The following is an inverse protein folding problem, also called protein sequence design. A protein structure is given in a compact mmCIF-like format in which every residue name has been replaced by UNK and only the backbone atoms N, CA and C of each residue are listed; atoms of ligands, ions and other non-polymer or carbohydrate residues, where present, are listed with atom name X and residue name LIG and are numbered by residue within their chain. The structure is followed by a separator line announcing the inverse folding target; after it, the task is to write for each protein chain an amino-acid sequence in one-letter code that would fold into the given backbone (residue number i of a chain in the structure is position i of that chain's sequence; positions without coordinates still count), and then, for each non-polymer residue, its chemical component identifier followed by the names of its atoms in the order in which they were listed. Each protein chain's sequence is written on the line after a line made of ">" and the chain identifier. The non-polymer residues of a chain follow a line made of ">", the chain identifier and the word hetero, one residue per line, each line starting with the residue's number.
data_IF_463131965759
#
_entry.id   IF_463131965759
#
_cell.length_a   1.000
_cell.length_b   1.000
_cell.length_c   1.000
_cell.angle_alpha   90.00
_cell.angle_beta   90.00
_cell.angle_gamma   90.00
#
_symmetry.space_group_name_H-M   'P 1'
#
loop_
_entity.id
_entity.type
_entity.pdbx_description
1 polymer ?
#
# COMPACT_ATOMS: atom_id res chain seq x y z
N UNK A 1 43.49 -2.40 9.30
CA UNK A 1 44.33 -2.64 8.00
C UNK A 1 44.76 -3.64 7.30
N UNK A 2 44.19 -3.95 6.38
CA UNK A 2 45.10 -5.05 4.79
C UNK A 2 43.38 -5.24 4.13
N UNK A 3 43.93 -4.40 2.79
CA UNK A 3 43.46 -4.18 1.74
C UNK A 3 42.76 -5.18 1.31
N UNK A 4 41.62 -5.49 0.32
CA UNK A 4 41.51 -6.80 -0.53
C UNK A 4 41.73 -5.99 -1.75
N UNK A 5 43.12 -6.15 -1.69
CA UNK A 5 43.61 -5.09 -3.48
C UNK A 5 43.22 -5.29 -4.55
N UNK A 6 42.13 -5.54 -4.89
CA UNK A 6 40.88 -5.33 -6.20
C UNK A 6 40.54 -3.71 -6.67
N UNK A 7 41.37 -3.57 -7.71
CA UNK A 7 40.69 -2.31 -8.63
C UNK A 7 39.58 -2.02 -8.99
N UNK A 8 38.97 -0.76 -9.00
CA UNK A 8 37.55 -0.87 -10.07
C UNK A 8 37.79 -1.60 -11.02
N UNK A 9 38.79 -1.57 -12.02
CA UNK A 9 38.34 -2.25 -13.21
C UNK A 9 39.03 -3.88 -12.93
N UNK A 10 39.29 -4.60 -11.91
CA UNK A 10 38.82 -5.92 -11.66
C UNK A 10 37.26 -6.34 -11.34
N UNK A 11 36.56 -5.38 -10.23
CA UNK A 11 35.57 -5.55 -9.97
C UNK A 11 34.77 -5.46 -11.63
N UNK A 12 34.69 -4.63 -12.33
CA UNK A 12 34.73 -4.21 -13.84
C UNK A 12 34.09 -5.57 -14.17
N UNK A 13 35.73 -5.90 -14.87
CA UNK A 13 36.27 -7.57 -14.90
C UNK A 13 35.18 -8.49 -14.37
N UNK A 14 35.22 -8.61 -13.35
CA UNK A 14 34.17 -9.56 -12.95
C UNK A 14 33.23 -9.69 -13.50
N UNK A 15 32.37 -8.80 -13.63
CA UNK A 15 30.91 -8.29 -13.78
C UNK A 15 30.94 -8.59 -15.60
N UNK A 16 32.16 -8.95 -16.24
CA UNK A 16 32.53 -9.34 -17.48
C UNK A 16 32.16 -10.15 -18.29
N UNK A 17 32.56 -11.20 -17.13
CA UNK A 17 32.73 -12.64 -17.14
C UNK A 17 31.33 -13.67 -17.59
N UNK A 18 30.50 -13.82 -19.12
CA UNK A 18 30.24 -14.84 -19.01
C UNK A 18 29.31 -15.70 -17.60
N UNK A 19 28.19 -15.75 -17.52
CA UNK A 19 27.65 -16.95 -16.93
C UNK A 19 27.51 -17.81 -18.46
N UNK A 20 28.29 -18.93 -18.47
CA UNK A 20 27.33 -19.80 -19.42
C UNK A 20 26.24 -20.72 -19.57
N UNK A 21 25.31 -20.44 -20.51
CA UNK A 21 24.38 -21.44 -20.98
C UNK A 21 24.02 -21.13 -22.39
N UNK A 22 24.41 -21.93 -23.19
CA UNK A 22 24.64 -21.17 -24.84
C UNK A 22 23.16 -21.59 -25.97
N UNK A 23 22.92 -20.47 -25.90
CA UNK A 23 22.52 -19.98 -27.52
C UNK A 23 22.69 -18.81 -27.69
N UNK A 24 23.43 -18.48 -29.59
CA UNK A 24 23.70 -17.34 -29.85
C UNK A 24 22.76 -16.65 -30.56
N UNK A 25 22.57 -15.41 -29.67
CA UNK A 25 21.61 -13.98 -31.10
C UNK A 25 22.25 -13.16 -29.99
N UNK A 26 22.76 -12.16 -30.97
CA UNK A 26 23.49 -10.74 -30.59
C UNK A 26 23.44 -10.20 -29.06
N UNK A 27 24.80 -9.49 -29.72
CA UNK A 27 25.68 -8.54 -28.52
C UNK A 27 25.12 -7.21 -28.64
N UNK A 28 24.73 -7.60 -26.66
CA UNK A 28 23.98 -6.25 -26.53
C UNK A 28 25.43 -4.98 -26.00
N UNK A 29 25.81 -4.15 -27.06
CA UNK A 29 26.96 -3.52 -26.78
C UNK A 29 26.44 -2.69 -26.17
N UNK A 30 27.15 -2.14 -24.83
CA UNK A 30 26.35 -1.64 -23.81
C UNK A 30 27.14 0.13 -24.23
N UNK A 31 25.81 0.80 -24.46
CA UNK A 31 26.46 2.39 -24.46
C UNK A 31 25.88 2.60 -23.58
N UNK A 32 26.53 2.80 -21.73
CA UNK A 32 26.77 3.88 -21.19
C UNK A 32 28.02 4.55 -20.76
N UNK A 33 27.33 6.20 -20.28
CA UNK A 33 28.15 6.97 -20.30
C UNK A 33 28.55 7.03 -18.59
N UNK A 34 29.67 7.02 -18.56
CA UNK A 34 29.61 6.83 -16.57
C UNK A 34 29.65 8.61 -16.07
N UNK A 35 29.95 9.49 -17.12
CA UNK A 35 30.12 10.53 -16.51
C UNK A 35 28.60 11.20 -16.82
N UNK A 36 28.06 11.08 -17.50
CA UNK A 36 27.20 11.37 -17.28
C UNK A 36 25.79 10.54 -15.99
N UNK A 37 26.01 9.53 -16.06
CA UNK A 37 25.14 8.76 -14.95
C UNK A 37 26.04 9.22 -13.66
N UNK A 38 27.79 9.47 -13.49
CA UNK A 38 27.99 10.24 -12.26
C UNK A 38 27.17 11.58 -12.10
N UNK A 39 27.04 12.74 -13.02
CA UNK A 39 26.22 14.02 -12.82
C UNK A 39 24.71 13.61 -12.70
N UNK A 40 23.92 12.40 -13.43
CA UNK A 40 22.75 12.27 -13.06
C UNK A 40 22.52 11.57 -11.18
N UNK A 41 23.38 11.38 -10.78
CA UNK A 41 22.85 10.26 -9.72
C UNK A 41 23.30 11.56 -8.46
N UNK A 42 24.37 12.38 -8.90
CA UNK A 42 24.60 14.06 -7.95
C UNK A 42 23.77 14.89 -7.45
N UNK A 43 22.95 15.12 -9.03
CA UNK A 43 21.83 15.51 -8.94
C UNK A 43 20.39 15.15 -8.00
N UNK A 44 20.36 13.72 -8.45
CA UNK A 44 19.22 12.75 -7.86
C UNK A 44 19.75 12.88 -6.11
N UNK A 45 21.03 12.52 -5.76
CA UNK A 45 21.39 12.46 -4.74
C UNK A 45 20.91 14.10 -3.77
N UNK A 46 21.32 15.12 -4.23
CA UNK A 46 20.79 15.97 -3.93
C UNK A 46 19.36 17.00 -3.53
N UNK A 47 18.54 16.32 -4.82
CA UNK A 47 16.97 15.80 -4.81
C UNK A 47 16.77 14.93 -3.49
N UNK A 48 17.07 13.59 -3.47
CA UNK A 48 16.66 12.77 -2.41
C UNK A 48 17.27 13.54 -1.10
N UNK A 49 18.09 14.48 -1.07
CA UNK A 49 18.46 15.13 0.57
C UNK A 49 17.63 16.20 0.49
N UNK A 50 17.42 16.98 -0.05
CA UNK A 50 16.31 17.76 0.34
C UNK A 50 14.59 17.13 0.16
N UNK A 51 14.54 16.37 -0.05
CA UNK A 51 13.42 15.10 -0.33
C UNK A 51 13.35 15.08 0.86
N UNK A 52 14.30 14.15 2.04
CA UNK A 52 14.65 13.55 3.08
C UNK A 52 14.38 14.62 4.01
N UNK A 53 15.12 15.82 3.84
CA UNK A 53 14.47 17.12 4.63
C UNK A 53 12.98 17.63 4.91
N UNK A 54 12.65 17.74 3.50
CA UNK A 54 11.21 18.35 3.53
C UNK A 54 10.34 17.22 3.47
N UNK A 55 10.54 15.83 3.27
CA UNK A 55 9.34 14.75 3.91
C UNK A 55 9.65 14.77 5.13
N UNK A 56 10.40 14.49 6.15
CA UNK A 56 10.82 14.46 7.06
C UNK A 56 9.99 15.40 8.06
N UNK A 57 9.96 17.28 7.66
CA UNK A 57 9.35 18.02 8.36
C UNK A 57 8.09 17.54 8.09
N UNK A 58 7.40 17.82 6.86
CA UNK A 58 6.16 17.63 6.38
C UNK A 58 5.57 16.36 7.52
N UNK A 59 6.12 15.23 7.88
CA UNK A 59 5.61 14.44 8.36
C UNK A 59 5.75 14.23 10.02
N UNK A 60 6.54 15.11 10.69
CA UNK A 60 6.39 15.63 12.32
C UNK A 60 5.29 16.80 12.08
N UNK A 61 5.44 17.39 11.05
CA UNK A 61 4.02 18.69 11.42
C UNK A 61 2.43 18.22 11.13
N UNK A 62 2.87 16.90 10.08
CA UNK A 62 1.28 16.94 10.59
C UNK A 62 1.20 15.71 11.31
N UNK A 63 1.61 14.66 11.98
CA UNK A 63 1.74 14.14 13.29
C UNK A 63 1.47 15.01 13.83
N UNK A 64 2.28 15.99 14.59
CA UNK A 64 2.12 17.10 15.53
C UNK A 64 0.49 17.74 15.99
N UNK A 65 -0.08 18.18 14.46
CA UNK A 65 -1.30 18.84 14.05
C UNK A 65 -2.26 17.64 14.63
N UNK A 66 -2.28 16.57 14.33
CA UNK A 66 -2.95 15.21 14.65
C UNK A 66 -3.34 15.22 15.87
N UNK A 67 -1.58 15.13 16.81
CA UNK A 67 -1.42 14.79 18.28
C UNK A 67 -2.39 16.23 18.90
N UNK A 68 -2.12 17.13 18.60
CA UNK A 68 -2.36 18.58 19.18
C UNK A 68 -3.96 18.27 19.29
N UNK A 69 -4.85 18.29 17.98
CA UNK A 69 -6.04 18.02 18.03
C UNK A 69 -6.99 16.74 19.05
N UNK A 70 -6.45 15.70 19.33
CA UNK A 70 -6.01 14.33 20.23
C UNK A 70 -6.09 14.68 21.46
N UNK A 71 -5.02 15.85 21.43
CA UNK A 71 -4.74 16.09 23.19
C UNK A 71 -6.03 17.18 23.56
N UNK A 72 -6.50 18.40 22.75
CA UNK A 72 -7.13 18.92 22.71
C UNK A 72 -9.10 18.10 23.21
N UNK A 73 -9.08 17.31 22.49
CA UNK A 73 -10.66 16.35 22.63
C UNK A 73 -10.00 15.70 24.25
N UNK A 74 -8.99 15.06 24.55
CA UNK A 74 -8.51 14.66 25.79
C UNK A 74 -9.26 15.48 26.97
N UNK A 75 -8.55 16.78 26.76
CA UNK A 75 -8.76 17.84 27.83
C UNK A 75 -10.39 18.34 27.88
N UNK A 76 -11.08 17.99 26.80
CA UNK A 76 -12.69 18.17 26.31
C UNK A 76 -13.15 17.30 27.24
N UNK A 77 -12.26 16.06 27.28
CA UNK A 77 -13.91 14.85 28.05
C UNK A 77 -13.17 14.29 29.41
N UNK A 78 -13.99 13.95 30.22
CA UNK A 78 -14.07 13.30 31.38
C UNK A 78 -14.21 12.02 31.77
N UNK A 79 -14.37 11.38 30.88
CA UNK A 79 -14.46 9.87 30.57
C UNK A 79 -13.23 9.17 30.49
N UNK A 80 -12.86 8.22 31.30
CA UNK A 80 -11.77 7.91 30.93
C UNK A 80 -11.45 7.00 29.91
N UNK A 81 -12.74 6.09 29.29
CA UNK A 81 -12.32 5.09 28.42
C UNK A 81 -12.34 5.89 26.72
N UNK A 82 -12.81 6.78 26.71
CA UNK A 82 -12.73 7.98 25.82
C UNK A 82 -11.44 8.64 25.55
N UNK A 83 -10.67 8.97 27.02
CA UNK A 83 -9.10 9.59 27.43
C UNK A 83 -8.21 8.19 26.90
N UNK A 84 -8.88 7.05 27.10
CA UNK A 84 -7.58 5.88 26.76
C UNK A 84 -7.65 5.85 25.19
N UNK A 85 -8.80 5.85 24.24
CA UNK A 85 -9.15 5.47 23.13
C UNK A 85 -8.47 6.77 21.76
N UNK A 86 -8.45 7.99 23.09
CA UNK A 86 -7.50 8.76 22.15
C UNK A 86 -6.04 8.86 22.49
N UNK A 87 -5.80 8.04 23.52
CA UNK A 87 -4.34 8.48 24.18
C UNK A 87 -3.88 6.96 23.18
N UNK A 88 -4.51 6.06 22.82
CA UNK A 88 -4.34 4.71 21.78
C UNK A 88 -4.29 5.29 20.13
N UNK A 89 -4.53 6.40 20.11
CA UNK A 89 -4.73 7.15 18.37
C UNK A 89 -3.67 7.69 18.73
N UNK A 90 -3.07 8.73 20.01
CA UNK A 90 -1.80 9.22 19.59
C UNK A 90 -0.19 8.33 19.56
N UNK A 91 -0.72 6.97 20.41
CA UNK A 91 0.72 5.72 20.37
C UNK A 91 0.58 5.55 18.83
N UNK A 92 -0.50 5.34 17.97
CA UNK A 92 -0.60 5.10 16.41
C UNK A 92 0.06 6.14 15.85
N UNK A 93 -0.39 7.30 16.07
CA UNK A 93 0.05 8.09 15.18
C UNK A 93 1.67 8.70 15.64
N UNK A 94 2.13 8.25 16.62
CA UNK A 94 3.84 8.37 16.54
C UNK A 94 4.68 7.12 16.10
N UNK A 95 3.77 5.62 16.22
CA UNK A 95 4.19 4.73 15.74
C UNK A 95 4.00 4.44 14.01
N UNK A 96 3.41 5.28 12.98
CA UNK A 96 3.54 5.60 11.76
C UNK A 96 4.42 7.09 11.49
N UNK A 97 4.34 7.68 12.30
CA UNK A 97 5.82 8.65 12.08
C UNK A 97 6.82 7.97 12.39
N UNK A 98 7.50 7.40 13.02
CA UNK A 98 8.59 6.30 13.67
C UNK A 98 8.52 5.50 11.81
N UNK A 99 7.95 5.02 11.47
CA UNK A 99 7.86 4.22 10.11
C UNK A 99 8.39 5.15 8.99
N UNK A 100 7.51 6.19 8.67
CA UNK A 100 8.14 7.09 7.38
C UNK A 100 9.10 7.59 7.73
N UNK A 101 9.97 8.28 8.61
CA UNK A 101 11.01 8.45 9.51
C UNK A 101 12.20 7.82 9.34
N UNK A 102 11.83 5.96 9.01
CA UNK A 102 12.51 5.17 8.50
C UNK A 102 13.12 5.09 7.14
N UNK A 103 11.83 5.63 6.24
CA UNK A 103 12.88 5.88 4.76
C UNK A 103 12.90 7.60 4.85
N UNK A 104 12.60 8.16 5.72
CA UNK A 104 13.44 9.81 5.50
C UNK A 104 14.66 8.96 5.26
N UNK A 105 15.18 8.02 7.14
CA UNK A 105 16.63 7.79 7.34
C UNK A 105 17.51 7.57 6.01
N UNK A 106 16.84 6.21 5.60
CA UNK A 106 17.21 5.54 4.17
C UNK A 106 17.70 6.43 3.44
N UNK A 107 16.78 7.24 2.92
CA UNK A 107 16.55 8.21 1.88
C UNK A 107 18.13 9.03 1.85
N UNK A 108 18.00 10.09 3.15
CA UNK A 108 18.82 10.54 3.69
C UNK A 108 20.39 10.20 3.75
N UNK A 109 20.88 9.47 3.61
CA UNK A 109 22.16 8.00 3.90
C UNK A 109 22.47 7.99 4.99
N UNK A 110 21.89 7.93 6.06
CA UNK A 110 22.32 8.17 7.24
C UNK A 110 22.20 6.51 7.80
N UNK A 111 23.46 5.88 7.54
CA UNK A 111 23.23 4.17 8.25
C UNK A 111 24.12 3.44 7.22
N UNK A 112 24.61 2.28 7.89
CA UNK A 112 25.49 1.08 6.31
C UNK A 112 24.07 0.66 5.80
N UNK A 113 24.19 0.15 4.44
CA UNK A 113 23.20 -0.12 3.61
C UNK A 113 22.65 -1.32 4.02
N UNK A 114 23.43 -2.00 5.09
CA UNK A 114 22.78 -3.15 5.71
C UNK A 114 21.56 -2.97 6.96
N UNK A 115 21.89 -1.77 7.57
CA UNK A 115 21.11 -1.52 8.60
C UNK A 115 19.82 -0.34 8.18
N UNK A 116 20.49 -0.46 6.69
CA UNK A 116 19.32 0.68 6.63
C UNK A 116 18.41 -0.32 5.57
N UNK A 117 18.69 -1.17 5.30
CA UNK A 117 17.75 -2.35 4.49
C UNK A 117 17.31 -3.05 5.68
N UNK A 118 18.03 -3.49 6.75
CA UNK A 118 16.92 -3.90 8.03
C UNK A 118 15.73 -3.11 8.41
N UNK A 119 16.44 -2.00 8.93
CA UNK A 119 14.96 -1.09 9.05
C UNK A 119 14.10 -0.74 8.01
N UNK A 120 13.99 -0.72 7.13
CA UNK A 120 13.16 -0.53 5.94
C UNK A 120 12.28 -1.71 6.34
N UNK A 121 12.93 -2.82 6.15
CA UNK A 121 12.47 -4.24 5.69
C UNK A 121 11.60 -4.33 7.51
N UNK A 122 11.65 -4.19 8.53
CA UNK A 122 10.78 -4.02 9.94
C UNK A 122 9.75 -2.99 9.60
N UNK A 123 9.95 -1.82 9.19
CA UNK A 123 9.08 -0.82 8.81
C UNK A 123 7.87 -1.27 7.57
N UNK A 124 8.05 -2.05 6.74
CA UNK A 124 7.82 -2.66 6.08
C UNK A 124 6.53 -3.83 6.40
N UNK A 125 6.97 -4.68 7.33
CA UNK A 125 6.30 -5.48 8.24
C UNK A 125 5.37 -5.36 9.09
N UNK A 126 5.87 -3.85 9.53
CA UNK A 126 5.07 -3.34 10.75
C UNK A 126 3.66 -2.62 9.49
N UNK A 127 4.03 -2.18 9.22
CA UNK A 127 2.48 -1.56 8.08
C UNK A 127 2.31 -2.37 7.11
N UNK A 128 2.48 -3.79 6.49
CA UNK A 128 2.06 -4.69 5.97
C UNK A 128 1.11 -5.13 7.28
N UNK A 129 1.35 -5.49 8.30
CA UNK A 129 0.67 -5.67 9.56
C UNK A 129 -0.82 -4.56 9.86
N UNK A 130 -0.16 -3.84 10.03
CA UNK A 130 -1.60 -2.89 9.50
C UNK A 130 -2.41 -3.15 8.87
N UNK A 131 -1.70 -2.54 7.27
CA UNK A 131 -3.07 -3.30 6.25
C UNK A 131 -3.69 -4.57 6.07
N UNK A 132 -3.02 -5.48 7.11
CA UNK A 132 -3.81 -7.28 7.12
C UNK A 132 -4.71 -6.56 7.86
N UNK A 133 -4.85 -6.34 9.32
CA UNK A 133 -5.45 -5.86 10.34
C UNK A 133 -6.72 -4.74 10.17
N UNK A 134 -6.86 -4.12 9.17
CA UNK A 134 -7.58 -3.12 8.47
C UNK A 134 -8.25 -3.76 7.59
N UNK A 135 -7.40 -4.78 6.66
CA UNK A 135 -8.39 -5.56 5.41
C UNK A 135 -9.53 -6.47 6.37
N UNK A 136 -8.84 -7.10 7.41
CA UNK A 136 -9.58 -7.87 8.34
C UNK A 136 -11.31 -7.40 8.32
N UNK A 137 -11.00 -5.93 9.11
CA UNK A 137 -12.17 -5.58 9.69
C UNK A 137 -13.60 -5.71 8.63
N UNK A 138 -13.59 -5.78 7.20
CA UNK A 138 -14.21 -5.62 6.30
C UNK A 138 -14.68 -7.37 6.28
N UNK A 139 -16.22 -7.34 6.49
CA UNK A 139 -16.62 -8.67 6.87
C UNK A 139 -16.53 -9.32 5.19
N UNK A 140 -17.21 -8.46 4.26
CA UNK A 140 -17.15 -8.76 2.87
C UNK A 140 -18.92 -8.08 2.03
N UNK A 141 -18.63 -8.06 1.26
CA UNK A 141 -20.37 -7.91 0.54
C UNK A 141 -20.76 -9.56 -0.12
N UNK A 142 -21.86 -9.59 -0.06
CA UNK A 142 -22.22 -11.17 -0.79
C UNK A 142 -23.52 -11.03 -1.52
N UNK A 143 -23.91 -11.65 -2.34
CA UNK A 143 -25.40 -12.04 -3.14
C UNK A 143 -25.71 -12.86 -2.50
N UNK A 144 -25.32 -13.90 -2.33
CA UNK A 144 -25.40 -15.11 -1.52
C UNK A 144 -25.03 -16.34 -2.22
N UNK A 145 -24.06 -16.02 -3.53
CA UNK A 145 -23.58 -16.71 -4.44
C UNK A 145 -21.85 -16.73 -4.49
N UNK A 146 -21.54 -14.98 -4.43
CA UNK A 146 -20.56 -14.63 -4.66
C UNK A 146 -20.11 -13.92 -3.67
N UNK A 147 -19.09 -13.90 -3.23
CA UNK A 147 -18.63 -12.98 -2.15
C UNK A 147 -17.47 -11.91 -2.21
N UNK A 148 -17.45 -10.91 -1.74
CA UNK A 148 -15.99 -10.00 -2.17
C UNK A 148 -15.77 -9.58 -0.99
N UNK A 149 -14.40 -9.50 -0.31
CA UNK A 149 -13.89 -9.26 0.59
C UNK A 149 -12.65 -8.56 1.03
N UNK A 150 -11.43 -7.75 1.84
CA UNK A 150 -10.63 -7.51 1.22
C UNK A 150 -9.01 -8.38 1.95
N UNK A 151 -9.47 -9.97 1.86
CA UNK A 151 -8.54 -10.76 2.43
C UNK A 151 -8.83 -12.34 1.78
N UNK A 152 -9.73 -12.51 1.17
CA UNK A 152 -9.83 -14.06 0.24
C UNK A 152 -9.17 -14.04 -0.64
N UNK A 153 -8.37 -13.22 -0.99
CA UNK A 153 -7.87 -13.19 -2.41
C UNK A 153 -6.37 -14.17 -2.08
N UNK A 154 -5.92 -14.92 -3.11
CA UNK A 154 -4.80 -15.93 -2.95
C UNK A 154 -3.64 -15.58 -3.41
N UNK A 155 -2.63 -15.44 -2.31
CA UNK A 155 -1.27 -14.69 -2.55
C UNK A 155 -0.11 -15.73 -1.70
N UNK A 156 1.13 -15.90 -2.21
CA UNK A 156 1.83 -16.47 -1.12
C UNK A 156 2.19 -15.50 0.04
N UNK A 157 1.64 -14.12 -0.06
CA UNK A 157 2.30 -13.18 0.42
C UNK A 157 3.66 -12.88 0.61
N UNK A 158 4.16 -11.71 0.55
CA UNK A 158 5.50 -11.63 0.48
C UNK A 158 7.08 -11.98 1.65
N UNK A 159 5.99 -12.31 2.71
CA UNK A 159 6.71 -13.07 3.82
C UNK A 159 6.38 -14.55 4.18
N UNK A 160 5.68 -15.08 3.11
CA UNK A 160 4.98 -16.34 3.12
C UNK A 160 3.96 -16.87 4.09
N UNK A 161 3.11 -15.46 4.40
CA UNK A 161 2.17 -15.47 5.06
C UNK A 161 0.64 -16.01 4.39
N UNK A 162 0.50 -16.09 3.04
CA UNK A 162 -0.62 -16.45 2.59
C UNK A 162 -1.59 -15.20 2.44
N UNK A 163 -1.57 -14.33 3.22
CA UNK A 163 -2.11 -13.05 2.94
C UNK A 163 -2.07 -11.65 1.81
N UNK A 164 -2.72 -11.57 0.66
CA UNK A 164 -2.79 -10.87 0.25
C UNK A 164 -3.07 -9.32 0.39
N UNK A 165 -1.78 -8.64 0.42
CA UNK A 165 -2.35 -6.81 0.45
C UNK A 165 -2.29 -6.23 -0.61
N UNK A 166 -2.04 -7.23 -2.34
CA UNK A 166 -2.03 -6.07 -3.18
C UNK A 166 -3.25 -6.07 -3.49
N UNK A 167 -3.51 -4.86 -4.12
CA UNK A 167 -4.76 -4.41 -4.84
C UNK A 167 -5.92 -3.77 -4.13
N UNK A 168 -6.82 -3.51 -4.67
CA UNK A 168 -7.56 -2.56 -4.66
C UNK A 168 -8.65 -3.26 -3.28
N UNK A 169 -8.85 -2.35 -2.16
CA UNK A 169 -10.14 -2.57 -1.71
C UNK A 169 -11.86 -2.11 -2.35
N UNK A 170 -12.43 -3.07 -1.25
CA UNK A 170 -13.78 -2.81 -1.87
C UNK A 170 -14.27 -1.60 -1.63
N UNK A 171 -14.81 -1.05 -2.85
CA UNK A 171 -15.52 0.64 -3.08
C UNK A 171 -16.99 0.30 -2.88
N UNK A 172 -17.53 0.62 -1.39
CA UNK A 172 -18.68 -0.05 -1.80
C UNK A 172 -19.84 0.99 -2.41
N UNK A 173 -19.09 2.21 -2.86
CA UNK A 173 -20.04 3.31 -3.91
C UNK A 173 -20.29 2.82 -5.19
N UNK A 174 -19.24 2.00 -5.74
CA UNK A 174 -19.22 1.17 -6.73
C UNK A 174 -19.88 0.20 -6.59
N UNK A 175 -20.05 -0.27 -5.68
CA UNK A 175 -20.59 -2.08 -5.70
C UNK A 175 -22.52 -1.64 -5.11
N UNK A 176 -22.78 -0.73 -4.43
CA UNK A 176 -24.24 -0.26 -3.89
C UNK A 176 -24.49 0.90 -4.37
N UNK A 177 -23.80 1.75 -4.79
CA UNK A 177 -24.16 3.21 -5.23
C UNK A 177 -24.35 4.32 -4.38
N UNK A 178 -23.83 5.27 -4.82
CA UNK A 178 -23.82 6.81 -3.73
C UNK A 178 -24.79 6.68 -2.54
N UNK A 179 -26.20 5.69 -3.06
CA UNK A 179 -27.29 6.10 -2.12
C UNK A 179 -28.05 4.41 -1.74
N UNK A 180 -26.71 3.41 -1.98
CA UNK A 180 -26.99 2.15 -1.81
C UNK A 180 -28.76 1.55 -2.54
N UNK A 181 -28.33 2.37 -3.73
CA UNK A 181 -29.44 1.39 -4.57
C UNK A 181 -29.51 0.25 -5.34
N UNK A 182 -28.27 -0.63 -5.05
CA UNK A 182 -27.96 -1.82 -5.37
C UNK A 182 -27.92 -2.60 -4.57
N UNK A 183 -28.00 -2.11 -3.29
CA UNK A 183 -27.87 -3.08 -1.56
C UNK A 183 -28.82 -2.88 -0.78
N UNK A 184 -29.27 -3.91 -0.62
CA UNK A 184 -30.29 -4.46 0.51
C UNK A 184 -30.07 -3.38 1.70
N UNK A 185 -31.03 -2.66 2.01
CA UNK A 185 -30.96 -1.51 3.48
C UNK A 185 -31.60 -1.86 4.64
N UNK A 186 -31.25 -1.25 5.43
CA UNK A 186 -31.65 -1.53 6.99
C UNK A 186 -33.34 -0.46 7.10
N UNK A 187 -33.85 -1.49 7.62
CA UNK A 187 -35.36 -1.08 7.89
C UNK A 187 -35.83 -1.43 9.52
N UNK A 188 -36.41 -0.58 10.06
CA UNK A 188 -37.21 -0.55 11.54
C UNK A 188 -38.09 -1.54 11.17
N UNK A 189 -38.71 -1.51 12.44
CA UNK A 189 -39.83 -2.27 12.65
C UNK A 189 -41.05 -2.08 12.14
N UNK A 190 -41.29 -0.55 11.66
CA UNK A 190 -42.74 -0.31 10.36
C UNK A 190 -41.91 -1.00 9.25
N UNK A 191 -40.79 -0.93 9.13
CA UNK A 191 -40.45 -1.40 7.21
C UNK A 191 -39.74 -0.12 6.38
N UNK A 192 -39.79 0.87 7.53
CA UNK A 192 -38.93 2.29 6.42
C UNK A 192 -37.56 1.91 6.84
N UNK A 193 -37.03 2.46 5.82
CA UNK A 193 -35.54 2.61 5.59
C UNK A 193 -35.27 3.15 6.78
N UNK A 194 -33.67 3.21 7.94
CA UNK A 194 -33.02 3.60 8.50
C UNK A 194 -32.23 4.45 7.35
N UNK A 195 -32.10 5.49 7.62
CA UNK A 195 -31.27 7.08 7.54
C UNK A 195 -29.79 6.61 8.22
N UNK A 196 -28.28 7.02 7.62
CA UNK A 196 -27.95 7.90 8.36
C UNK A 196 -27.46 8.90 8.68
N UNK A 197 -26.46 9.80 8.86
CA UNK A 197 -26.73 11.15 9.69
C UNK A 197 -26.77 12.48 8.21
N UNK A 198 -26.58 11.64 6.87
CA UNK A 198 -26.13 12.26 5.42
C UNK A 198 -28.20 11.99 4.69
N UNK A 199 -28.59 11.45 5.41
CA UNK A 199 -30.23 10.97 4.81
C UNK A 199 -29.80 9.68 3.91
N UNK A 200 -29.02 9.04 4.28
CA UNK A 200 -28.78 7.89 3.42
C UNK A 200 -28.45 6.65 3.62
N UNK A 201 -29.72 6.31 2.93
CA UNK A 201 -30.05 4.30 3.78
C UNK A 201 -28.86 3.76 4.36
N UNK A 202 -29.16 3.35 5.02
CA UNK A 202 -27.96 2.27 5.92
C UNK A 202 -27.99 0.92 5.56
N UNK A 203 -27.00 0.78 5.25
CA UNK A 203 -26.99 -0.95 4.42
C UNK A 203 -27.43 -2.03 5.87
N UNK A 204 -27.96 -2.87 4.83
CA UNK A 204 -28.13 -3.96 5.79
C UNK A 204 -27.05 -5.00 5.78
N UNK A 205 -26.99 -5.13 6.98
CA UNK A 205 -25.48 -6.12 7.26
C UNK A 205 -26.60 -7.84 8.04
N UNK A 206 -25.20 -9.11 7.18
CA UNK A 206 -26.61 -10.24 7.71
C UNK A 206 -25.76 -10.71 9.06
N UNK A 207 -26.16 -12.33 9.48
CA UNK A 207 -25.51 -12.47 11.06
C UNK A 207 -24.07 -12.59 10.82
N UNK A 208 -23.37 -12.42 10.05
CA UNK A 208 -22.17 -12.53 9.74
C UNK A 208 -21.74 -11.21 9.64
N UNK A 209 -22.41 -9.67 9.50
CA UNK A 209 -21.85 -8.69 9.31
C UNK A 209 -22.01 -8.29 7.62
N UNK A 210 -21.70 -9.24 6.61
CA UNK A 210 -21.81 -9.09 5.58
C UNK A 210 -22.42 -8.19 4.97
N UNK A 211 -22.23 -7.05 4.19
CA UNK A 211 -23.11 -6.31 2.62
C UNK A 211 -23.65 -7.28 1.95
N UNK A 212 -25.20 -7.32 1.89
CA UNK A 212 -26.12 -7.73 1.23
C UNK A 212 -26.55 -7.10 -0.19
N UNK A 213 -25.53 -7.32 -1.36
CA UNK A 213 -26.26 -6.73 -2.50
C UNK A 213 -27.25 -7.55 -3.10
N UNK A 214 -28.04 -6.27 -3.52
CA UNK A 214 -29.80 -7.25 -4.28
C UNK A 214 -29.66 -7.14 -5.35
N UNK A 215 -29.39 -8.53 -6.14
CA UNK A 215 -29.79 -9.04 -7.35
C UNK A 215 -31.02 -8.25 -8.14
N UNK A 216 -31.88 -8.22 -7.29
CA UNK A 216 -33.13 -7.69 -7.97
C UNK A 216 -33.11 -6.03 -8.28
N UNK A 217 -32.81 -4.95 -6.92
CA UNK A 217 -32.37 -4.26 -7.42
C UNK A 217 -31.34 -3.73 -8.53
N UNK A 218 -30.49 -4.44 -8.53
CA UNK A 218 -28.76 -3.97 -9.06
C UNK A 218 -29.52 -4.81 -10.64
N UNK A 219 -30.82 -5.14 -10.84
CA UNK A 219 -31.03 -6.40 -12.27
C UNK A 219 -29.49 -7.18 -13.00
N UNK A 220 -29.09 -7.70 -11.90
CA UNK A 220 -27.40 -8.57 -12.41
C UNK A 220 -27.40 -8.86 -10.72
N UNK A 221 -26.46 -10.58 -10.74
CA UNK A 221 -25.63 -10.44 -10.08
C UNK A 221 -24.30 -10.63 -9.36
N UNK A 222 -23.91 -10.30 -8.57
CA UNK A 222 -22.65 -9.75 -8.24
C UNK A 222 -21.30 -9.75 -9.46
N UNK A 223 -21.46 -11.37 -9.15
CA UNK A 223 -19.86 -11.72 -10.47
C UNK A 223 -20.35 -10.82 -11.98
N UNK A 224 -21.87 -10.74 -12.38
CA UNK A 224 -21.86 -10.48 -13.47
C UNK A 224 -22.30 -8.73 -13.50
N UNK A 225 -21.60 -7.96 -12.02
CA UNK A 225 -21.65 -6.50 -11.75
C UNK A 225 -20.30 -6.24 -12.10
N UNK A 226 -19.38 -7.46 -11.55
CA UNK A 226 -17.84 -7.48 -11.30
C UNK A 226 -17.05 -7.46 -12.70
N UNK A 227 -18.06 -7.77 -13.72
CA UNK A 227 -17.40 -7.66 -15.18
C UNK A 227 -17.85 -6.57 -15.95
N UNK A 228 -18.39 -5.81 -15.27
CA UNK A 228 -19.20 -4.41 -16.01
C UNK A 228 -17.90 -3.33 -15.90
N UNK A 229 -18.04 -2.72 -16.80
CA UNK A 229 -16.65 -1.14 -16.30
C UNK A 229 -16.72 -0.96 -15.58
N UNK A 230 -17.57 -0.65 -14.84
CA UNK A 230 -17.18 -0.14 -13.20
C UNK A 230 -16.57 -1.07 -12.47
N UNK A 231 -16.95 -2.26 -12.35
CA UNK A 231 -16.93 -3.98 -11.98
C UNK A 231 -14.90 -4.16 -11.75
N UNK A 232 -14.40 -3.64 -13.01
CA UNK A 232 -12.96 -3.98 -13.83
C UNK A 232 -12.42 -2.58 -13.57
N UNK A 233 -12.87 -1.40 -13.25
CA UNK A 233 -12.46 -0.47 -13.29
C UNK A 233 -11.94 0.08 -11.23
N UNK A 234 -13.19 -0.50 -10.81
CA UNK A 234 -12.70 -1.11 -9.29
C UNK A 234 -11.11 -1.90 -8.88
N UNK A 235 -11.14 -2.41 -9.31
CA UNK A 235 -10.24 -3.77 -9.71
C UNK A 235 -8.87 -3.04 -9.58
N UNK A 236 -8.81 -1.76 -10.11
CA UNK A 236 -7.56 -0.98 -10.50
C UNK A 236 -6.83 -1.65 -11.32
N UNK A 237 -5.43 -0.92 -11.91
CA UNK A 237 -4.65 -1.23 -13.21
C UNK A 237 -4.00 -2.68 -12.38
N UNK A 238 -3.25 -2.38 -11.16
CA UNK A 238 -2.73 -3.21 -10.88
C UNK A 238 -2.76 -3.89 -9.31
N UNK A 239 -2.67 -5.06 -9.26
CA UNK A 239 -2.77 -5.86 -7.89
C UNK A 239 -4.24 -6.79 -8.00
N UNK A 240 -5.26 -6.58 -8.64
CA UNK A 240 -6.69 -6.83 -8.72
C UNK A 240 -7.51 -6.19 -7.59
N UNK A 241 -8.54 -7.22 -6.98
CA UNK A 241 -9.40 -6.25 -5.97
C UNK A 241 -8.22 -7.64 -4.94
N UNK A 242 -8.48 -6.78 -3.50
CA UNK A 242 -7.91 -7.84 -2.54
C UNK A 242 -8.19 -8.81 -2.09
N UNK A 243 -9.53 -9.25 -2.22
CA UNK A 243 -10.27 -10.67 -2.33
C UNK A 243 -10.59 -11.15 -3.46
N UNK A 244 -9.53 -10.86 -4.63
CA UNK A 244 -9.46 -11.37 -5.66
C UNK A 244 -8.64 -12.30 -5.94
N UNK A 245 -8.41 -12.03 -7.64
CA UNK A 245 -7.26 -12.63 -7.88
C UNK A 245 -6.21 -11.82 -8.59
N UNK A 246 -4.81 -11.87 -8.27
CA UNK A 246 -3.99 -10.39 -8.69
C UNK A 246 -4.32 -10.24 -10.05
N UNK A 247 -3.59 -9.32 -10.44
CA UNK A 247 -4.20 -8.51 -11.95
C UNK A 247 -3.32 -7.73 -12.55
N UNK A 248 -2.42 -7.87 -13.73
CA UNK A 248 -1.81 -6.86 -14.20
C UNK A 248 -2.57 -6.16 -15.86
N UNK A 249 -2.94 -4.79 -15.70
CA UNK A 249 -3.57 -4.30 -16.68
C UNK A 249 -5.00 -5.06 -16.90
N UNK A 250 -6.00 -6.22 -15.73
CA UNK A 250 -6.61 -6.52 -15.79
C UNK A 250 -6.65 -7.91 -16.17
N UNK A 251 -5.24 -8.73 -16.76
CA UNK A 251 -4.42 -10.39 -17.10
C UNK A 251 -4.39 -10.91 -15.40
N UNK A 252 -5.15 -11.75 -14.75
CA UNK A 252 -4.59 -12.61 -14.00
C UNK A 252 -2.98 -12.96 -14.41
N UNK A 253 -2.27 -12.71 -12.73
CA UNK A 253 -0.92 -13.51 -12.42
C UNK A 253 -1.39 -14.46 -11.26
N UNK A 254 -0.53 -15.84 -11.65
CA UNK A 254 -0.24 -16.87 -10.37
C UNK A 254 -0.16 -16.25 -9.12
N UNK A 255 -0.84 -17.09 -8.23
CA UNK A 255 -0.15 -16.56 -6.43
C UNK A 255 1.02 -17.32 -6.42
N UNK A 256 2.01 -16.66 -5.83
CA UNK A 256 3.38 -17.23 -5.84
C UNK A 256 4.66 -17.00 -6.31
N UNK A 257 4.16 -16.10 -7.90
CA UNK A 257 4.90 -15.78 -9.04
C UNK A 257 5.51 -14.86 -8.87
N UNK A 258 6.55 -14.30 -9.77
CA UNK A 258 7.34 -13.33 -9.69
C UNK A 258 6.58 -12.04 -9.73
N UNK A 259 5.24 -12.19 -10.29
CA UNK A 259 4.14 -11.04 -10.28
C UNK A 259 3.92 -10.70 -8.96
N UNK A 260 3.31 -11.74 -7.95
CA UNK A 260 2.38 -11.81 -7.03
C UNK A 260 3.56 -11.44 -6.04
N UNK A 261 4.55 -11.48 -6.03
CA UNK A 261 5.93 -11.18 -4.91
C UNK A 261 5.85 -9.70 -5.16
N UNK A 262 6.39 -9.36 -6.56
CA UNK A 262 6.63 -7.93 -6.64
C UNK A 262 5.08 -7.14 -5.86
N UNK A 263 4.07 -7.15 -6.74
CA UNK A 263 2.66 -6.30 -5.91
C UNK A 263 2.80 -6.38 -4.34
N UNK A 264 2.82 -7.84 -4.04
CA UNK A 264 3.08 -8.12 -2.32
C UNK A 264 4.13 -7.32 -1.73
N UNK A 265 4.97 -6.98 -2.08
CA UNK A 265 6.16 -6.01 -1.68
C UNK A 265 6.08 -4.67 -1.87
N UNK A 266 5.04 -4.14 -2.65
CA UNK A 266 4.05 -2.64 -2.26
C UNK A 266 3.12 -2.61 -1.42
N UNK A 267 2.08 -3.88 -1.51
CA UNK A 267 0.97 -3.51 -1.18
C UNK A 267 0.85 -3.42 0.25
N UNK A 268 1.75 -4.21 0.95
CA UNK A 268 1.52 -3.27 2.38
C UNK A 268 1.92 -1.54 2.41
N UNK A 269 2.92 -1.74 2.27
CA UNK A 269 3.25 0.04 2.73
C UNK A 269 2.66 0.90 2.11
N UNK A 270 2.54 0.53 0.32
CA UNK A 270 1.35 1.62 -0.52
C UNK A 270 0.12 1.72 0.51
N UNK A 271 -0.72 0.11 0.38
CA UNK A 271 -1.72 0.39 1.21
C UNK A 271 -2.16 1.11 2.56
N UNK A 272 -0.97 1.28 3.52
CA UNK A 272 -0.56 1.73 4.63
C UNK A 272 -0.24 3.94 4.72
N UNK A 273 0.26 4.17 3.26
CA UNK A 273 0.29 5.27 3.02
C UNK A 273 -0.24 6.26 2.27
N UNK A 274 -1.24 5.48 1.46
CA UNK A 274 -2.09 5.84 0.64
C UNK A 274 -3.70 5.85 1.26
N UNK A 275 -3.50 4.50 1.91
CA UNK A 275 -5.18 4.22 2.08
C UNK A 275 -5.24 4.77 3.78
N UNK A 276 -4.42 3.92 4.70
CA UNK A 276 -4.64 4.47 6.12
C UNK A 276 -3.99 5.73 6.62
N UNK A 277 -2.75 6.18 6.26
CA UNK A 277 -2.52 7.26 6.28
C UNK A 277 -2.89 8.57 6.15
N UNK A 278 -3.89 8.76 4.66
CA UNK A 278 -4.36 9.68 4.42
C UNK A 278 -5.24 9.58 5.00
N UNK A 279 -6.15 8.80 5.45
CA UNK A 279 -7.19 8.49 6.04
C UNK A 279 -8.91 8.23 4.59
N UNK A 280 -7.99 7.87 3.17
CA UNK A 280 -8.80 7.54 2.75
C UNK A 280 -9.63 5.83 2.71
N UNK A 281 -9.02 5.19 4.34
CA UNK A 281 -9.94 4.07 4.17
C UNK A 281 -10.36 4.18 5.56
N UNK A 282 -11.89 3.67 5.92
CA UNK A 282 -12.58 4.22 6.95
C UNK A 282 -12.75 3.03 7.90
N UNK A 283 -13.16 3.20 9.04
CA UNK A 283 -13.52 2.20 10.17
C UNK A 283 -13.82 0.29 9.88
N UNK A 284 -14.27 0.63 8.56
CA UNK A 284 -14.42 -0.95 8.31
C UNK A 284 -13.03 -1.27 7.54
N UNK A 285 -12.49 -0.59 7.35
CA UNK A 285 -11.17 -0.83 6.21
C UNK A 285 -11.21 -0.92 4.98
N UNK A 286 -12.16 -0.19 4.39
CA UNK A 286 -12.84 0.20 3.09
C UNK A 286 -12.35 1.80 2.73
N UNK A 287 -12.50 2.02 1.34
CA UNK A 287 -12.36 3.06 1.07
C UNK A 287 -13.52 3.78 0.98
N UNK A 288 -13.51 4.89 1.91
CA UNK A 288 -14.57 6.28 2.20
C UNK A 288 -15.37 6.13 1.47
N UNK A 289 -16.20 5.94 1.95
CA UNK A 289 -17.92 6.68 1.31
C UNK A 289 -18.60 7.92 1.30
N UNK A 290 -18.94 8.33 0.19
CA UNK A 290 -19.19 9.91 -0.14
C UNK A 290 -18.69 10.51 -0.36
N UNK A 291 -17.87 10.45 -1.00
CA UNK A 291 -16.70 11.07 -1.41
C UNK A 291 -17.38 12.39 -2.77
N UNK A 292 -16.59 13.52 -1.89
CA UNK A 292 -17.14 14.09 -3.49
C UNK A 292 -16.09 13.94 -4.90
N UNK A 293 -16.29 14.35 -5.77
CA UNK A 293 -15.69 14.19 -7.61
C UNK A 293 -14.38 14.81 -6.88
N UNK A 294 -14.18 15.56 -6.42
CA UNK A 294 -12.81 16.29 -6.06
C UNK A 294 -12.02 15.67 -4.52
N UNK A 295 -12.43 15.17 -3.70
CA UNK A 295 -11.98 13.98 -2.91
C UNK A 295 -11.39 13.20 -3.27
N UNK A 296 -12.13 12.18 -4.41
CA UNK A 296 -11.72 10.86 -4.70
C UNK A 296 -11.33 11.15 -5.90
N UNK A 297 -11.08 11.96 -6.84
CA UNK A 297 -9.60 12.53 -7.59
C UNK A 297 -8.21 12.78 -6.97
N UNK A 298 -8.66 13.29 -5.75
CA UNK A 298 -7.63 13.80 -5.15
C UNK A 298 -7.10 12.50 -3.84
N UNK A 299 -7.70 11.40 -4.22
CA UNK A 299 -7.03 9.82 -3.50
C UNK A 299 -7.21 9.07 -4.70
N UNK A 300 -7.41 9.17 -5.50
CA UNK A 300 -6.37 7.97 -6.51
C UNK A 300 -5.36 8.74 -6.98
N UNK A 301 -4.99 10.31 -7.39
CA UNK A 301 -3.39 11.01 -7.34
C UNK A 301 -2.62 10.52 -6.64
N UNK A 302 -3.42 10.69 -5.25
CA UNK A 302 -2.59 10.08 -4.21
C UNK A 302 -2.23 8.79 -3.77
N UNK A 303 -2.59 8.17 -4.38
CA UNK A 303 -2.80 6.33 -4.33
C UNK A 303 -1.47 6.29 -5.04
N UNK A 304 -1.62 6.84 -6.50
CA UNK A 304 -0.66 6.71 -7.58
C UNK A 304 0.67 6.97 -6.85
N UNK A 305 0.86 8.14 -6.50
CA UNK A 305 2.15 9.12 -6.18
C UNK A 305 2.64 8.22 -4.43
N UNK A 306 1.64 7.75 -3.91
CA UNK A 306 1.92 6.92 -3.07
C UNK A 306 2.94 5.44 -3.11
N UNK A 307 3.38 5.11 -4.33
CA UNK A 307 4.09 4.04 -4.87
C UNK A 307 5.44 4.76 -4.57
N UNK A 308 5.74 6.27 -4.65
CA UNK A 308 7.39 6.33 -4.30
C UNK A 308 7.87 6.40 -3.54
N UNK A 309 7.09 6.94 -2.08
CA UNK A 309 7.53 6.37 -0.60
C UNK A 309 6.94 5.00 -0.49
N UNK A 310 6.33 4.35 -0.92
CA UNK A 310 6.49 3.05 -0.59
C UNK A 310 7.53 2.06 -1.22
N UNK A 311 8.41 2.80 -2.35
CA UNK A 311 9.42 1.99 -3.29
C UNK A 311 10.52 1.42 -2.59
N UNK A 312 11.07 2.14 -0.91
CA UNK A 312 12.07 1.59 -0.65
C UNK A 312 11.67 0.49 0.24
N UNK A 313 10.56 0.63 0.72
CA UNK A 313 10.07 -0.53 1.92
C UNK A 313 9.98 -1.96 0.93
N UNK A 314 9.54 -1.45 -0.42
CA UNK A 314 9.22 -2.58 -1.10
C UNK A 314 10.66 -3.02 -1.46
N UNK A 315 11.70 -2.20 -1.68
CA UNK A 315 12.80 -2.78 -1.91
C UNK A 315 13.60 -3.49 -1.05
N UNK A 316 13.07 -3.29 -0.30
CA UNK A 316 13.50 -3.88 1.47
C UNK A 316 13.44 -5.55 1.53
N UNK A 317 12.19 -5.61 1.12
CA UNK A 317 11.64 -6.68 1.22
C UNK A 317 11.58 -7.99 -0.43
N UNK A 318 11.65 -7.07 -1.42
CA UNK A 318 12.19 -8.18 -2.78
C UNK A 318 13.20 -8.58 -2.91
N UNK A 319 14.50 -7.24 -2.83
CA UNK A 319 15.28 -7.87 -2.99
C UNK A 319 16.49 -8.34 -1.79
N UNK A 320 16.73 -9.11 -2.42
CA UNK A 320 18.00 -10.06 -1.04
C UNK A 320 19.32 -9.85 -0.64
N UNK A 321 19.44 -9.71 0.30
CA UNK A 321 20.37 -9.46 0.84
C UNK A 321 21.94 -9.09 -0.04
N UNK A 322 21.90 -10.22 -1.15
CA UNK A 322 23.01 -9.86 -2.22
C UNK A 322 23.34 -8.63 -2.99
N UNK A 323 21.65 -8.23 -3.30
CA UNK A 323 21.60 -7.01 -4.20
C UNK A 323 21.67 -5.85 -3.36
N UNK A 324 21.62 -5.51 -2.19
CA UNK A 324 21.53 -4.45 -0.63
C UNK A 324 23.22 -4.77 -0.80
N UNK A 325 23.75 -5.41 -0.63
CA UNK A 325 25.52 -5.77 -0.60
C UNK A 325 26.11 -5.15 -1.76
N UNK A 326 25.81 -5.37 -3.05
CA UNK A 326 26.01 -5.15 -4.41
C UNK A 326 26.28 -3.58 -4.69
N UNK A 327 24.54 -2.80 -4.15
CA UNK A 327 24.41 -1.51 -4.09
C UNK A 327 25.43 -1.00 -3.16
N UNK A 328 25.90 -1.15 -1.98
CA UNK A 328 26.84 -0.84 -0.79
C UNK A 328 28.21 -0.94 -1.71
N UNK A 329 28.70 -1.68 -2.75
CA UNK A 329 29.54 -1.70 -3.29
C UNK A 329 29.56 -0.75 -4.08
N UNK A 330 28.79 -0.58 -4.86
CA UNK A 330 28.53 0.37 -6.15
C UNK A 330 28.37 1.75 -5.36
N UNK A 331 27.70 2.00 -4.32
CA UNK A 331 27.85 3.70 -3.60
C UNK A 331 29.27 3.72 -2.76
N UNK A 332 29.96 2.15 -2.62
CA UNK A 332 31.78 2.86 -1.90
C UNK A 332 32.82 3.35 -2.90
N UNK A 333 32.68 2.50 -3.75
CA UNK A 333 33.13 3.00 -5.26
C UNK A 333 33.03 4.30 -5.82
N UNK A 334 32.12 5.04 -5.34
CA UNK A 334 31.83 6.61 -5.64
C UNK A 334 31.97 7.60 -4.50
N UNK A 335 32.48 6.91 -3.54
CA UNK A 335 32.90 7.78 -2.50
C UNK A 335 34.64 7.79 -2.42
#
# INVERSE_FOLDING_TARGET
>A
MARTGKTADQVLAMLDRNILSGAASSSLTKKWDGDKLREQVQAEAQIVAAFGQQAGAAIERHAEQKRADLRQQIKATQDPEKIKALQAQINEINTQERLLNVAVGALSGSGGVAAVQAGLSEAADRMRRYTIADSEKFAGITDGETTLDNKSGESAGIRGDGFKTAGTRVVLDTLCGPVNERCKKEKDSRGKEIQDEKGIPKLKLDGTGHVQFDKKAAKKTMAQFLETKDGKDMAGLTGGNQGGPGTLFGFPYSSGGILDLVHEAYGGSHDFISGTLSGYYDEQGNARRGLTPVQKGLYEIWTDIALVPATPFALSEALPPQAWKALDILLRMKR
#
